data_IF_268969265049
#
_entry.id   IF_268969265049
#
_cell.length_a   1.000
_cell.length_b   1.000
_cell.length_c   1.000
_cell.angle_alpha   90.00
_cell.angle_beta   90.00
_cell.angle_gamma   90.00
#
_symmetry.space_group_name_H-M   'P 1'
#
loop_
_entity.id
_entity.type
_entity.pdbx_description
1 polymer ?
#
# COMPACT_ATOMS: atom_id res chain seq x y z
N UNK A 1 -33.80 45.23 -5.10
CA UNK A 1 -32.35 44.46 -5.42
C UNK A 1 -32.43 44.27 -3.92
N UNK A 2 -32.90 42.39 -3.87
CA UNK A 2 -32.50 41.68 -2.42
C UNK A 2 -31.04 40.98 -2.94
N UNK A 3 -30.17 41.73 -1.51
CA UNK A 3 -28.86 40.67 -2.16
C UNK A 3 -29.04 39.10 -1.46
N UNK A 4 -28.37 38.78 -2.15
CA UNK A 4 -28.61 37.07 -2.28
C UNK A 4 -27.24 36.37 -1.46
N UNK A 5 -27.68 36.21 -0.09
CA UNK A 5 -26.56 35.87 0.95
C UNK A 5 -26.04 34.10 0.57
N UNK A 6 -25.22 33.67 -0.07
CA UNK A 6 -24.73 32.81 -0.40
C UNK A 6 -24.36 31.93 0.78
N UNK A 7 -24.81 32.09 2.23
CA UNK A 7 -24.30 31.66 3.48
C UNK A 7 -25.39 31.50 4.12
N UNK A 8 -26.94 32.15 3.62
CA UNK A 8 -28.21 31.99 4.83
C UNK A 8 -28.62 30.37 4.12
N UNK A 9 -28.19 29.06 4.90
CA UNK A 9 -28.81 28.20 4.97
C UNK A 9 -27.67 26.88 5.44
N UNK A 10 -26.12 26.91 6.02
CA UNK A 10 -25.86 25.66 6.13
C UNK A 10 -25.32 26.03 8.28
N UNK A 11 -26.99 24.71 8.68
CA UNK A 11 -26.96 24.92 10.13
C UNK A 11 -25.36 23.95 10.52
N UNK A 12 -25.44 24.61 11.62
CA UNK A 12 -23.66 23.87 12.29
C UNK A 12 -24.51 22.33 12.95
N UNK A 13 -23.51 21.47 11.88
CA UNK A 13 -23.76 20.27 11.98
C UNK A 13 -24.41 19.36 11.21
N UNK A 14 -24.25 19.74 10.07
CA UNK A 14 -24.46 19.38 8.48
C UNK A 14 -23.49 18.02 8.48
N UNK A 15 -23.80 16.99 8.94
CA UNK A 15 -22.94 15.63 8.82
C UNK A 15 -22.29 16.08 7.29
N UNK A 16 -22.37 16.38 6.44
CA UNK A 16 -21.71 16.60 5.22
C UNK A 16 -21.09 18.06 4.13
N UNK A 17 -20.55 18.83 5.17
CA UNK A 17 -19.45 19.90 5.12
C UNK A 17 -18.79 19.27 4.31
N UNK A 18 -18.21 19.44 3.10
CA UNK A 18 -17.25 19.06 2.27
C UNK A 18 -15.88 20.13 2.59
N UNK A 19 -16.10 20.79 3.88
CA UNK A 19 -14.99 21.23 4.51
C UNK A 19 -14.26 20.52 5.24
N UNK A 20 -15.24 19.67 5.87
CA UNK A 20 -14.80 18.53 6.89
C UNK A 20 -14.61 17.28 6.60
N UNK A 21 -14.22 16.61 5.54
CA UNK A 21 -13.97 15.76 5.11
C UNK A 21 -12.50 14.91 6.34
N UNK A 22 -12.58 14.11 6.51
CA UNK A 22 -11.33 13.93 7.41
C UNK A 22 -10.32 13.85 6.34
N UNK A 23 -8.97 15.04 7.16
CA UNK A 23 -8.08 14.39 6.15
C UNK A 23 -7.47 13.20 6.66
N UNK A 24 -7.62 12.25 6.11
CA UNK A 24 -6.71 11.11 5.69
C UNK A 24 -5.32 11.15 5.45
N UNK A 25 -4.79 12.51 6.10
CA UNK A 25 -3.46 12.75 6.49
C UNK A 25 -3.40 12.46 7.62
N UNK A 26 -3.94 11.16 8.45
CA UNK A 26 -2.86 10.71 9.54
C UNK A 26 -1.68 10.06 9.37
N UNK A 27 -1.05 10.32 9.96
CA UNK A 27 0.57 9.82 9.68
C UNK A 27 0.43 8.58 10.12
N UNK A 28 0.38 7.93 8.78
CA UNK A 28 0.50 6.38 9.21
C UNK A 28 2.42 6.31 9.31
N UNK A 29 2.65 6.20 10.79
CA UNK A 29 4.00 5.48 11.49
C UNK A 29 4.08 4.62 10.48
N UNK A 30 4.94 4.85 9.20
CA UNK A 30 5.95 4.21 8.05
C UNK A 30 7.29 3.83 8.76
N UNK A 31 7.38 4.45 10.31
CA UNK A 31 8.72 4.19 10.82
C UNK A 31 8.27 2.91 11.77
N UNK A 32 7.68 2.49 12.29
CA UNK A 32 6.82 1.47 13.06
C UNK A 32 7.79 0.13 12.67
N UNK A 33 8.68 -0.26 13.09
CA UNK A 33 9.42 -1.56 13.09
C UNK A 33 9.88 -2.04 11.80
N UNK A 34 10.08 -0.85 10.62
CA UNK A 34 10.59 -1.39 9.13
C UNK A 34 11.70 -1.99 9.05
N UNK A 35 12.15 -3.17 8.75
CA UNK A 35 13.58 -3.04 8.47
C UNK A 35 14.47 -2.39 7.28
N UNK A 36 15.40 -2.26 7.27
CA UNK A 36 16.62 -1.92 6.41
C UNK A 36 17.58 -2.88 5.50
N UNK A 37 17.42 -4.01 5.91
CA UNK A 37 18.23 -5.04 5.05
C UNK A 37 17.18 -6.60 5.08
N UNK A 38 17.39 -6.73 3.87
CA UNK A 38 16.12 -8.50 3.82
C UNK A 38 16.87 -9.27 4.82
N UNK A 39 16.04 -10.37 5.44
CA UNK A 39 15.95 -11.57 6.06
C UNK A 39 16.82 -12.24 5.75
N UNK A 40 16.84 -13.07 6.30
CA UNK A 40 17.61 -14.37 5.99
C UNK A 40 16.64 -14.95 4.95
N UNK A 41 17.67 -16.60 4.11
CA UNK A 41 16.91 -17.37 3.32
C UNK A 41 16.01 -17.95 3.94
N UNK A 42 14.63 -18.10 2.91
CA UNK A 42 13.61 -19.03 3.22
C UNK A 42 13.56 -20.30 2.78
N UNK A 43 14.11 -21.62 3.14
CA UNK A 43 14.46 -22.45 2.20
C UNK A 43 12.95 -23.03 1.32
N UNK A 44 11.76 -23.26 2.37
CA UNK A 44 10.72 -23.23 1.59
C UNK A 44 9.91 -22.43 0.75
N UNK A 45 10.45 -21.34 0.05
CA UNK A 45 10.08 -20.23 -0.51
C UNK A 45 11.17 -20.00 -1.84
N UNK A 46 12.02 -20.76 -2.33
CA UNK A 46 12.52 -20.42 -3.30
C UNK A 46 11.95 -21.39 -4.61
N UNK A 47 11.56 -21.98 -4.80
CA UNK A 47 10.46 -22.29 -6.01
C UNK A 47 9.74 -20.79 -6.42
N UNK A 48 9.75 -20.04 -5.02
CA UNK A 48 8.74 -18.61 -6.07
C UNK A 48 10.09 -17.48 -5.92
N UNK A 49 9.23 -16.87 -6.95
CA UNK A 49 9.84 -15.10 -6.94
C UNK A 49 9.37 -13.98 -5.67
N UNK A 50 8.59 -14.61 -5.25
CA UNK A 50 7.21 -13.55 -4.56
C UNK A 50 6.83 -14.57 -3.97
N UNK A 51 6.62 -14.53 -2.73
CA UNK A 51 5.74 -15.32 -1.88
C UNK A 51 4.86 -14.36 -0.69
N UNK A 52 3.64 -14.33 -0.51
CA UNK A 52 2.82 -13.99 0.85
C UNK A 52 2.71 -15.25 1.41
N UNK A 53 2.79 -15.23 2.61
CA UNK A 53 2.33 -16.58 3.17
C UNK A 53 1.57 -15.95 4.93
N UNK A 54 0.48 -16.42 4.47
CA UNK A 54 -0.62 -16.19 5.91
C UNK A 54 -0.31 -15.04 6.67
N UNK A 55 -0.74 -13.87 5.57
CA UNK A 55 -0.13 -12.46 5.96
C UNK A 55 -1.40 -11.57 7.00
N UNK A 56 -1.05 -11.72 8.35
CA UNK A 56 -2.23 -10.30 8.68
C UNK A 56 -1.75 -9.32 8.99
N UNK A 57 -2.60 -8.16 8.16
CA UNK A 57 -1.78 -6.81 7.94
C UNK A 57 -3.02 -5.74 8.14
N UNK A 58 -2.77 -4.52 8.47
CA UNK A 58 -3.77 -3.19 8.69
C UNK A 58 -2.99 -2.47 8.78
N UNK A 59 -3.74 -1.19 8.80
CA UNK A 59 -3.37 0.06 8.89
C UNK A 59 -3.30 1.00 10.26
N UNK A 60 -3.48 0.42 11.22
CA UNK A 60 -3.51 0.56 12.53
C UNK A 60 -3.22 -0.36 13.31
N UNK A 61 -2.59 -0.55 14.78
CA UNK A 61 -2.47 -1.09 15.42
C UNK A 61 -3.67 -2.35 16.40
N UNK A 62 -3.45 -3.58 16.03
CA UNK A 62 -4.75 -4.33 16.29
C UNK A 62 -6.20 -3.92 15.72
N UNK A 63 -5.95 -3.64 14.74
CA UNK A 63 -6.90 -3.61 13.34
C UNK A 63 -6.53 -3.85 11.86
N UNK A 64 -7.01 -5.10 11.71
CA UNK A 64 -6.66 -6.51 10.80
C UNK A 64 -7.04 -6.26 9.63
N UNK A 65 -6.85 -5.86 8.11
CA UNK A 65 -7.72 -6.01 6.70
C UNK A 65 -7.60 -7.10 6.71
N UNK A 66 -6.24 -7.68 6.48
CA UNK A 66 -6.17 -9.01 6.14
C UNK A 66 -5.92 -9.49 7.14
N UNK A 67 -6.56 -10.94 6.93
CA UNK A 67 -6.18 -11.77 7.81
C UNK A 67 -6.08 -13.59 7.21
N UNK A 68 -4.93 -13.55 7.50
CA UNK A 68 -4.13 -14.89 7.08
C UNK A 68 -4.26 -14.90 5.44
N UNK A 69 -3.93 -14.13 4.82
CA UNK A 69 -3.47 -14.20 3.41
C UNK A 69 -2.81 -14.63 2.09
N UNK A 70 -2.47 -15.47 1.78
CA UNK A 70 -1.47 -16.28 1.09
C UNK A 70 -1.41 -15.94 -0.26
N UNK A 71 -0.56 -15.52 -0.94
CA UNK A 71 0.19 -14.91 -2.60
C UNK A 71 1.31 -15.62 -3.10
N UNK A 72 1.02 -16.32 -3.77
CA UNK A 72 2.63 -16.80 -4.97
C UNK A 72 2.54 -16.38 -6.08
N UNK A 73 3.59 -16.42 -6.49
CA UNK A 73 4.45 -15.97 -8.18
C UNK A 73 5.73 -16.62 -8.37
N UNK A 74 5.56 -16.66 -9.78
CA UNK A 74 6.59 -17.81 -9.95
C UNK A 74 7.33 -16.85 -11.01
N UNK A 75 8.12 -17.19 -11.59
CA UNK A 75 9.20 -16.80 -12.40
C UNK A 75 8.25 -16.32 -13.90
N UNK A 76 8.14 -15.17 -14.59
CA UNK A 76 7.62 -15.05 -15.48
C UNK A 76 5.81 -14.96 -15.65
N UNK A 77 5.46 -15.23 -14.53
CA UNK A 77 4.35 -15.69 -13.96
C UNK A 77 3.04 -14.36 -13.88
N UNK A 78 2.09 -14.49 -14.64
CA UNK A 78 1.30 -13.31 -14.51
C UNK A 78 0.43 -13.41 -13.28
N UNK A 79 -0.16 -13.00 -12.05
CA UNK A 79 -1.18 -13.39 -11.25
C UNK A 79 -2.42 -12.30 -11.27
N UNK A 80 -3.23 -12.90 -10.85
CA UNK A 80 -4.35 -11.85 -10.88
C UNK A 80 -5.19 -11.33 -9.43
N UNK A 81 -5.37 -10.46 -8.86
CA UNK A 81 -6.15 -10.72 -7.64
C UNK A 81 -7.31 -10.43 -8.31
N UNK A 82 -8.61 -10.84 -7.49
CA UNK A 82 -9.96 -10.94 -8.15
C UNK A 82 -11.05 -10.67 -6.83
N UNK A 83 -12.19 -9.72 -6.90
CA UNK A 83 -12.54 -9.68 -5.34
C UNK A 83 -13.48 -8.28 -5.30
N UNK A 84 -14.77 -8.05 -4.54
CA UNK A 84 -15.10 -7.38 -4.52
C UNK A 84 -14.49 -6.13 -4.36
N UNK A 85 -14.78 -4.98 -4.08
CA UNK A 85 -14.08 -3.84 -3.50
C UNK A 85 -14.24 -3.72 -1.86
N UNK A 86 -12.95 -2.88 -0.99
CA UNK A 86 -13.34 -3.45 0.13
C UNK A 86 -12.64 -4.97 0.63
N UNK A 87 -12.35 -5.69 -0.28
CA UNK A 87 -11.81 -7.09 -0.10
C UNK A 87 -10.28 -7.23 0.39
N UNK A 88 -9.66 -5.95 0.61
CA UNK A 88 -8.28 -6.40 1.25
C UNK A 88 -6.90 -6.37 -0.30
N UNK A 89 -7.35 -6.84 -1.08
CA UNK A 89 -7.11 -6.40 -2.82
C UNK A 89 -5.21 -5.70 -2.78
N UNK A 90 -5.84 -4.08 -2.45
CA UNK A 90 -4.91 -3.59 -2.72
C UNK A 90 -4.02 -3.35 -1.00
N UNK A 91 -4.72 -3.67 -0.22
CA UNK A 91 -4.08 -3.91 1.26
C UNK A 91 -2.26 -4.93 1.16
N UNK A 92 -2.83 -6.06 0.41
CA UNK A 92 -2.11 -6.95 0.49
C UNK A 92 -1.30 -6.78 -0.39
N UNK A 93 -1.35 -5.97 -1.74
CA UNK A 93 -0.17 -5.78 -2.50
C UNK A 93 0.75 -4.95 -2.13
N UNK A 94 -0.02 -3.69 -0.66
CA UNK A 94 0.75 -2.68 -0.07
C UNK A 94 0.87 -3.23 0.93
N UNK A 95 1.02 -4.20 1.81
CA UNK A 95 1.58 -5.14 3.01
C UNK A 95 2.69 -6.16 1.95
N UNK A 96 2.67 -6.71 0.63
CA UNK A 96 4.00 -6.98 0.35
C UNK A 96 5.02 -6.15 -0.26
N UNK A 97 4.91 -4.74 -0.18
CA UNK A 97 5.76 -3.99 -0.77
C UNK A 97 5.84 -2.95 0.53
N UNK A 98 5.83 -3.30 1.70
CA UNK A 98 6.03 -2.44 2.66
C UNK A 98 5.58 -1.17 3.27
N UNK A 99 4.03 -0.93 2.51
CA UNK A 99 3.74 0.26 2.76
C UNK A 99 2.29 -0.02 3.91
N UNK A 100 2.36 -1.23 4.38
CA UNK A 100 1.32 -1.70 5.14
C UNK A 100 1.80 -2.60 5.96
N UNK A 101 1.98 -1.97 7.80
CA UNK A 101 3.22 -3.45 8.50
C UNK A 101 2.17 -4.91 8.27
N UNK A 102 3.08 -5.54 8.44
CA UNK A 102 2.44 -6.80 8.32
C UNK A 102 2.57 -7.42 10.15
N UNK A 103 1.27 -7.96 11.24
CA UNK A 103 1.80 -7.70 11.90
C UNK A 103 2.09 -9.79 12.06
N UNK A 104 1.42 -10.37 11.17
CA UNK A 104 1.99 -12.17 11.51
C UNK A 104 1.82 -12.47 10.15
N UNK A 105 2.38 -13.51 9.47
CA UNK A 105 3.21 -14.11 8.18
C UNK A 105 4.29 -13.45 7.47
N UNK A 106 4.59 -13.83 6.40
CA UNK A 106 5.89 -13.58 6.10
C UNK A 106 5.67 -13.08 4.26
N UNK A 107 6.46 -11.96 4.29
CA UNK A 107 6.74 -12.14 2.54
C UNK A 107 8.05 -12.15 2.20
N UNK A 108 8.75 -13.29 1.07
CA UNK A 108 9.58 -13.75 0.46
C UNK A 108 9.88 -13.34 -0.65
N UNK A 109 11.10 -12.62 -1.13
CA UNK A 109 11.42 -12.22 -2.05
C UNK A 109 12.90 -13.25 -2.59
N UNK A 110 12.33 -13.84 -3.83
CA UNK A 110 13.64 -15.26 -4.49
C UNK A 110 13.97 -16.31 -3.37
N UNK A 111 12.96 -16.17 -1.93
CA UNK A 111 13.30 -17.08 -0.94
C UNK A 111 13.89 -16.26 0.31
N UNK A 112 14.31 -14.89 -0.32
CA UNK A 112 14.72 -13.82 1.00
C UNK A 112 13.77 -13.18 1.87
N UNK A 113 13.38 -13.53 3.27
CA UNK A 113 12.65 -12.67 3.52
C UNK A 113 12.66 -10.84 3.62
N UNK A 114 11.43 -10.57 2.81
CA UNK A 114 11.43 -9.37 2.86
C UNK A 114 10.18 -8.46 3.77
N UNK A 115 9.72 -9.43 4.63
CA UNK A 115 8.46 -8.99 5.58
C UNK A 115 8.93 -7.10 6.50
N UNK A 116 7.68 -6.58 6.06
CA UNK A 116 8.24 -5.38 6.55
C UNK A 116 9.45 -4.66 6.33
N UNK A 117 10.07 -5.09 5.27
CA UNK A 117 11.24 -4.13 4.58
C UNK A 117 10.74 -2.71 4.40
N UNK A 118 11.42 -2.01 4.42
CA UNK A 118 10.81 -0.49 3.51
C UNK A 118 10.85 -0.70 2.08
N UNK A 119 9.93 0.41 1.39
CA UNK A 119 9.83 0.68 -0.12
C UNK A 119 11.13 1.15 -0.79
N UNK A 120 11.67 1.98 -0.35
CA UNK A 120 12.87 2.26 -1.21
C UNK A 120 13.82 1.10 -1.04
N UNK A 121 14.25 0.37 -0.22
CA UNK A 121 15.14 -0.83 -0.27
C UNK A 121 14.65 -1.77 -1.03
N UNK A 122 13.38 -2.11 -0.85
CA UNK A 122 12.52 -3.02 -1.82
C UNK A 122 12.76 -3.11 -3.79
N UNK A 123 12.60 -0.83 -4.20
CA UNK A 123 12.62 -1.20 -4.80
C UNK A 123 14.49 -1.46 -5.59
N UNK A 124 15.56 -0.86 -4.55
CA UNK A 124 16.80 -2.00 -5.02
C UNK A 124 16.80 -3.14 -4.91
N UNK A 125 16.09 -3.90 -4.69
CA UNK A 125 15.75 -5.37 -4.91
C UNK A 125 14.71 -5.85 -5.97
N UNK A 126 14.77 -4.84 -6.60
CA UNK A 126 14.46 -4.99 -8.10
C UNK A 126 12.28 -5.20 -7.81
N UNK A 127 11.94 -4.59 -6.91
CA UNK A 127 10.41 -5.26 -6.61
C UNK A 127 9.91 -3.34 -7.14
N UNK A 128 9.07 -3.69 -8.08
CA UNK A 128 8.31 -2.48 -8.30
C UNK A 128 6.83 -2.12 -8.25
N UNK A 129 6.12 -0.92 -7.63
CA UNK A 129 4.81 -0.88 -7.10
C UNK A 129 4.31 -0.06 -7.86
N UNK A 130 2.90 -0.20 -9.04
CA UNK A 130 2.91 1.12 -9.45
C UNK A 130 1.43 1.30 -8.57
N UNK A 131 0.78 2.64 -8.05
CA UNK A 131 -0.53 2.44 -7.41
C UNK A 131 -1.61 2.78 -7.78
N UNK A 132 -2.49 2.98 -7.93
CA UNK A 132 -3.78 2.99 -8.51
C UNK A 132 -4.22 4.38 -8.95
N UNK A 133 -3.44 5.57 -7.66
CA UNK A 133 -3.64 7.11 -7.87
C UNK A 133 -2.52 7.32 -7.68
N UNK A 134 -2.45 9.00 -8.00
CA UNK A 134 -1.12 9.99 -7.86
C UNK A 134 0.16 9.31 -8.44
N UNK A 135 0.26 8.46 -9.25
CA UNK A 135 1.08 7.89 -10.28
C UNK A 135 1.91 8.77 -11.31
N UNK A 136 1.40 9.79 -11.60
CA UNK A 136 1.83 11.07 -12.15
C UNK A 136 2.13 12.54 -11.60
N UNK A 137 3.20 13.23 -11.40
CA UNK A 137 3.39 14.30 -10.83
C UNK A 137 2.80 15.72 -11.88
N UNK A 138 1.17 16.56 -11.52
CA UNK A 138 1.01 17.27 -12.29
C UNK A 138 2.07 18.22 -12.88
N UNK A 139 2.71 18.70 -11.87
CA UNK A 139 3.78 19.77 -12.30
C UNK A 139 4.89 19.66 -13.01
N UNK A 140 4.77 18.11 -13.39
CA UNK A 140 5.97 18.16 -14.32
C UNK A 140 5.19 18.17 -16.01
N UNK A 141 6.18 17.81 -17.00
CA UNK A 141 6.03 17.90 -18.21
C UNK A 141 5.40 16.39 -18.21
N UNK A 142 5.25 15.97 -19.46
CA UNK A 142 5.35 14.24 -19.97
C UNK A 142 6.61 13.85 -20.18
N UNK A 143 7.16 14.73 -20.46
CA UNK A 143 8.88 14.21 -20.25
C UNK A 143 9.04 13.84 -19.13
N UNK A 144 9.24 14.49 -18.18
CA UNK A 144 9.95 14.92 -16.95
C UNK A 144 9.18 13.43 -16.09
N UNK A 145 8.38 13.56 -16.39
CA UNK A 145 7.16 12.43 -15.53
C UNK A 145 7.83 11.01 -16.08
N UNK A 146 8.20 10.97 -17.59
CA UNK A 146 8.87 9.39 -17.95
C UNK A 146 10.52 8.92 -17.36
N UNK A 147 11.15 10.50 -16.95
CA UNK A 147 12.43 10.84 -16.61
C UNK A 147 12.68 10.24 -15.41
N UNK A 148 11.56 10.51 -14.59
CA UNK A 148 11.35 10.35 -13.14
C UNK A 148 10.97 8.79 -12.71
N UNK A 149 10.66 8.01 -13.49
CA UNK A 149 9.94 7.09 -13.83
C UNK A 149 11.30 5.78 -14.32
N UNK A 150 12.48 6.30 -14.48
CA UNK A 150 13.36 5.33 -15.71
C UNK A 150 14.64 4.94 -14.24
#
# INVERSE_FOLDING_TARGET
MSGFDPRAGVRPGDENDPSELPVFEQDIDLNAEQRDTPGALVPEAQDYVLLADELTAGYFPGVNILNSCSLTAKDGELVGIIGPNGAGKSTLLKAMFGLVHVNTGRVTLRGRDITNLRADVLVKEGVGFVPQNNNVFPSLTIEENFQVGC
#
